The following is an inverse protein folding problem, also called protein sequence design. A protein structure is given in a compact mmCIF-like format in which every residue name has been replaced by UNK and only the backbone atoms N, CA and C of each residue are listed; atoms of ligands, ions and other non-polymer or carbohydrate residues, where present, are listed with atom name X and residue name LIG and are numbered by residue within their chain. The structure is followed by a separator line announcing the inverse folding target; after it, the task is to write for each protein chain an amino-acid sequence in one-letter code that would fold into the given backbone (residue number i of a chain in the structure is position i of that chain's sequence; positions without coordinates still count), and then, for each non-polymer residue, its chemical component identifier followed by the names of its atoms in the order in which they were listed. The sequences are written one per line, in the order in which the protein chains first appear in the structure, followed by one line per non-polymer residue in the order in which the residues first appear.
data_IF_207829572314
#
_entry.id   IF_207829572314
#
_cell.length_a   1.000
_cell.length_b   1.000
_cell.length_c   1.000
_cell.angle_alpha   90.00
_cell.angle_beta   90.00
_cell.angle_gamma   90.00
#
_symmetry.space_group_name_H-M   'P 1'
#
loop_
_entity.id
_entity.type
_entity.pdbx_description
1 polymer ?
#
# COMPACT_ATOMS: atom_id res chain seq x y z
N UNK A 1 -9.88 5.15 43.25
CA UNK A 1 -9.25 6.93 42.40
C UNK A 1 -8.17 6.45 41.53
N UNK A 2 -7.00 5.51 42.25
CA UNK A 2 -5.78 5.84 41.46
C UNK A 2 -5.49 4.69 40.77
N UNK A 3 -6.52 3.42 40.47
CA UNK A 3 -6.48 2.62 39.68
C UNK A 3 -7.24 3.10 38.21
N UNK A 4 -8.94 3.94 38.29
CA UNK A 4 -9.50 4.26 37.59
C UNK A 4 -7.94 5.34 36.43
N UNK A 5 -7.39 6.18 37.06
CA UNK A 5 -6.30 7.11 36.56
C UNK A 5 -5.45 6.38 35.60
N UNK A 6 -5.12 4.89 36.32
CA UNK A 6 -4.06 3.85 35.56
C UNK A 6 -4.35 3.49 33.93
N UNK A 7 -5.95 2.97 34.20
CA UNK A 7 -6.59 2.36 33.28
C UNK A 7 -6.99 3.54 32.34
N UNK A 8 -7.44 4.85 32.67
CA UNK A 8 -7.71 5.91 31.12
C UNK A 8 -6.37 6.24 31.08
N UNK A 9 -4.92 6.02 31.27
CA UNK A 9 -3.66 6.64 30.28
C UNK A 9 -3.37 5.39 29.80
N UNK A 10 -3.88 3.54 30.27
CA UNK A 10 -3.46 2.91 29.22
C UNK A 10 -4.25 2.67 27.75
N UNK A 11 -5.32 3.52 27.14
CA UNK A 11 -6.15 4.11 26.92
C UNK A 11 -5.73 4.67 25.54
N UNK A 12 -5.31 5.78 26.72
CA UNK A 12 -4.94 7.30 26.20
C UNK A 12 -2.95 6.85 25.01
N UNK A 13 -2.68 5.55 25.55
CA UNK A 13 -1.26 5.10 25.08
C UNK A 13 -1.32 4.34 23.87
N UNK A 14 -2.47 3.53 23.34
CA UNK A 14 -2.88 3.26 22.23
C UNK A 14 -3.12 4.24 21.08
N UNK A 15 -1.38 4.79 20.60
CA UNK A 15 -1.46 5.76 19.53
C UNK A 15 -2.34 4.96 18.43
N UNK A 16 -3.28 6.18 17.84
CA UNK A 16 -4.21 5.86 17.21
C UNK A 16 -3.76 5.49 15.84
N UNK A 17 -3.99 3.38 15.63
CA UNK A 17 -3.84 3.17 14.75
C UNK A 17 -5.13 3.12 13.48
N UNK A 18 -4.34 3.56 12.09
CA UNK A 18 -5.70 4.09 11.52
C UNK A 18 -4.87 3.10 10.22
N UNK A 19 -6.34 2.00 9.81
CA UNK A 19 -6.58 1.54 8.25
C UNK A 19 -6.78 2.34 7.30
N UNK A 20 -5.76 2.66 6.73
CA UNK A 20 -5.58 3.40 5.10
C UNK A 20 -5.19 2.54 4.57
N UNK A 21 -6.41 2.60 3.18
CA UNK A 21 -6.28 1.60 1.81
C UNK A 21 -5.38 2.63 1.15
N UNK A 22 -4.22 1.73 0.28
CA UNK A 22 -3.18 2.02 -0.06
C UNK A 22 -3.53 2.19 -1.73
N UNK A 23 -3.51 3.13 -2.96
CA UNK A 23 -3.65 4.07 -3.76
C UNK A 23 -3.31 3.62 -4.60
N UNK A 24 -3.16 2.88 -6.59
CA UNK A 24 -2.27 2.86 -7.32
C UNK A 24 -1.72 4.16 -7.37
N UNK A 25 -0.22 4.43 -7.68
CA UNK A 25 0.14 5.63 -7.12
C UNK A 25 1.02 5.45 -8.47
N UNK A 26 1.50 4.72 -9.45
CA UNK A 26 2.30 4.43 -10.53
C UNK A 26 2.34 3.08 -10.86
N UNK A 27 2.13 3.00 -12.51
CA UNK A 27 2.45 1.38 -13.15
C UNK A 27 3.53 1.79 -13.72
N UNK A 28 4.47 0.57 -13.52
CA UNK A 28 5.88 0.44 -15.06
C UNK A 28 5.49 -0.77 -15.68
N UNK A 29 5.06 -0.83 -16.85
CA UNK A 29 4.43 -2.44 -17.69
C UNK A 29 5.87 -2.96 -18.19
N UNK A 30 7.07 -1.48 -18.41
CA UNK A 30 8.11 -2.90 -19.06
C UNK A 30 8.87 -3.57 -17.73
N UNK A 31 9.49 -2.79 -16.96
CA UNK A 31 9.71 -3.64 -15.95
C UNK A 31 8.78 -4.46 -14.54
N UNK A 32 7.24 -4.58 -15.13
CA UNK A 32 6.09 -5.03 -14.47
C UNK A 32 6.27 -4.90 -12.96
N UNK A 33 6.24 -3.40 -12.85
CA UNK A 33 5.97 -2.86 -10.98
C UNK A 33 4.87 -2.11 -11.25
N UNK A 34 4.25 -2.41 -10.26
CA UNK A 34 2.84 -1.42 -9.64
C UNK A 34 3.88 -1.24 -8.36
N UNK A 35 3.36 0.41 -8.09
CA UNK A 35 2.97 0.97 -6.77
C UNK A 35 2.08 1.12 -5.97
N UNK A 36 1.85 1.27 -4.98
CA UNK A 36 0.67 1.78 -4.59
C UNK A 36 1.02 2.72 -3.09
N UNK A 37 0.24 3.39 -2.62
CA UNK A 37 1.02 4.87 -1.84
C UNK A 37 -0.14 4.91 -0.98
N UNK A 38 0.22 5.11 -0.15
CA UNK A 38 -0.90 6.12 1.21
C UNK A 38 -0.01 6.88 2.10
N UNK A 39 -1.09 7.94 2.78
CA UNK A 39 -0.24 8.55 3.40
C UNK A 39 -0.52 8.37 5.39
N UNK A 40 0.36 8.98 5.47
CA UNK A 40 0.82 8.38 7.36
C UNK A 40 1.19 9.72 8.06
N UNK A 41 0.26 10.41 9.24
CA UNK A 41 0.61 11.60 9.74
C UNK A 41 2.11 11.00 11.16
N UNK A 42 2.83 11.80 11.27
CA UNK A 42 3.66 12.06 12.00
C UNK A 42 2.83 11.59 13.87
N UNK A 43 1.75 11.84 14.14
CA UNK A 43 1.38 10.79 15.44
C UNK A 43 0.42 9.77 15.32
N UNK A 44 0.31 8.83 13.89
CA UNK A 44 -0.67 8.29 13.60
C UNK A 44 0.18 7.14 13.34
N UNK A 45 -0.26 5.39 13.34
CA UNK A 45 0.33 4.42 12.92
C UNK A 45 -0.27 4.30 11.58
N UNK A 46 -0.45 4.75 10.42
CA UNK A 46 -1.03 4.55 9.42
C UNK A 46 -0.46 3.01 9.49
N UNK A 47 -1.80 2.18 9.01
CA UNK A 47 -1.30 0.92 8.09
C UNK A 47 -2.68 0.61 7.15
N UNK A 48 -1.73 -0.05 5.69
CA UNK A 48 -2.41 -0.55 4.78
C UNK A 48 -2.67 -2.00 4.72
N UNK A 49 -4.25 -2.57 4.49
CA UNK A 49 -4.14 -4.44 4.43
C UNK A 49 -3.53 -5.07 3.54
N UNK A 50 -2.88 -6.11 3.58
CA UNK A 50 -1.75 -6.35 2.57
C UNK A 50 -2.69 -7.21 1.40
N UNK A 51 -3.95 -7.84 2.03
CA UNK A 51 -4.59 -8.49 1.03
C UNK A 51 -5.21 -7.66 0.33
N UNK A 52 -5.54 -6.56 0.64
CA UNK A 52 -6.31 -5.51 0.03
C UNK A 52 -5.28 -5.11 -0.90
N UNK A 53 -4.27 -4.40 -0.88
CA UNK A 53 -2.93 -3.94 -1.51
C UNK A 53 -2.55 -5.49 -2.64
N UNK A 54 -2.60 -6.38 -2.13
CA UNK A 54 -2.00 -7.24 -3.40
C UNK A 54 -3.36 -7.27 -4.31
N UNK A 55 -4.62 -7.73 -3.52
CA UNK A 55 -5.79 -7.65 -4.75
C UNK A 55 -5.61 -6.34 -5.80
N UNK A 56 -5.25 -5.03 -4.98
CA UNK A 56 -5.50 -3.66 -5.94
C UNK A 56 -4.28 -4.35 -6.94
N UNK A 57 -3.03 -4.78 -6.33
CA UNK A 57 -1.72 -4.37 -7.61
C UNK A 57 -1.97 -5.67 -8.27
N UNK A 58 -2.56 -7.10 -7.69
CA UNK A 58 -2.91 -7.82 -8.90
C UNK A 58 -3.75 -7.16 -10.49
N UNK A 59 -4.70 -6.67 -9.45
CA UNK A 59 -5.76 -6.25 -10.67
C UNK A 59 -4.74 -5.28 -11.81
N UNK A 60 -4.22 -4.38 -11.15
CA UNK A 60 -3.39 -3.15 -11.95
C UNK A 60 -2.65 -4.23 -12.74
N UNK A 61 -1.85 -4.91 -12.49
CA UNK A 61 -0.90 -6.05 -12.77
C UNK A 61 -1.85 -6.67 -14.15
N UNK A 62 -2.98 -7.24 -13.92
CA UNK A 62 -3.68 -8.13 -14.95
C UNK A 62 -3.62 -6.83 -16.08
N UNK A 63 -4.55 -5.62 -15.38
CA UNK A 63 -4.17 -4.33 -17.03
C UNK A 63 -2.91 -4.37 -17.69
N UNK A 64 -2.27 -4.77 -17.13
CA UNK A 64 -0.94 -4.33 -17.70
C UNK A 64 -0.47 -6.14 -18.60
N UNK A 65 -1.59 -6.90 -18.46
CA UNK A 65 -1.05 -8.25 -19.20
C UNK A 65 -0.36 -9.41 -17.89
N UNK A 66 -0.47 -8.76 -17.29
CA UNK A 66 0.68 -9.92 -16.40
C UNK A 66 -0.84 -10.73 -15.39
N UNK A 67 -0.37 -12.03 -14.70
CA UNK A 67 -0.92 -12.99 -14.52
C UNK A 67 -1.59 -12.82 -12.86
N UNK A 68 -0.24 -12.25 -12.01
CA UNK A 68 -0.47 -11.76 -10.69
C UNK A 68 0.72 -10.84 -10.37
N UNK A 69 0.42 -10.19 -9.09
CA UNK A 69 1.17 -9.24 -7.95
C UNK A 69 2.04 -9.92 -7.11
N UNK A 70 2.68 -10.21 -6.46
CA UNK A 70 3.48 -10.27 -5.55
C UNK A 70 4.57 -9.29 -5.06
N UNK A 71 4.31 -8.60 -3.78
CA UNK A 71 5.30 -7.86 -2.56
C UNK A 71 6.97 -7.99 -2.95
N UNK A 72 6.90 -6.44 -3.72
CA UNK A 72 8.38 -6.77 -4.05
C UNK A 72 9.24 -5.46 -3.27
N UNK A 73 10.74 -5.37 -2.72
CA UNK A 73 10.98 -4.62 -1.97
C UNK A 73 10.61 -4.12 -0.71
N UNK A 74 11.23 -3.10 0.13
CA UNK A 74 10.75 -2.74 1.37
C UNK A 74 9.79 -1.52 0.77
N UNK A 75 9.20 -0.96 1.66
CA UNK A 75 7.97 0.16 1.27
C UNK A 75 9.22 1.54 1.78
N UNK A 76 8.75 2.41 1.43
CA UNK A 76 9.62 3.62 0.73
C UNK A 76 8.67 4.64 1.70
N UNK A 77 9.21 5.42 2.51
CA UNK A 77 8.67 6.49 3.20
C UNK A 77 9.51 7.62 2.55
N UNK A 78 8.83 8.85 2.03
CA UNK A 78 8.93 9.93 1.50
C UNK A 78 8.23 11.12 2.56
N UNK A 79 8.94 12.50 2.99
CA UNK A 79 7.97 13.47 3.67
C UNK A 79 7.43 13.64 2.80
N UNK A 80 6.17 14.26 2.77
CA UNK A 80 5.39 15.40 1.87
C UNK A 80 5.42 16.78 2.45
N UNK A 81 5.00 17.01 3.95
CA UNK A 81 5.42 17.78 4.63
C UNK A 81 6.26 17.91 5.76
N UNK A 82 7.18 19.04 5.61
CA UNK A 82 8.11 18.98 6.74
C UNK A 82 7.79 20.23 7.61
N UNK A 83 7.46 20.12 8.52
CA UNK A 83 8.07 21.30 9.51
C UNK A 83 9.18 21.52 10.49
N UNK A 84 10.03 22.51 10.06
CA UNK A 84 11.16 22.24 10.81
C UNK A 84 11.91 20.83 10.77
N UNK A 85 12.56 20.49 11.50
CA UNK A 85 13.39 18.93 11.26
C UNK A 85 12.51 17.87 11.48
N UNK A 86 11.16 17.92 11.61
CA UNK A 86 10.12 17.34 11.86
C UNK A 86 9.36 16.60 10.57
N UNK A 87 9.43 15.26 10.19
CA UNK A 87 8.51 14.89 8.92
C UNK A 87 7.01 15.18 9.47
N UNK A 88 6.10 16.15 9.07
CA UNK A 88 4.42 15.84 9.92
C UNK A 88 3.74 15.21 9.02
N UNK A 89 3.88 14.81 7.71
CA UNK A 89 3.15 14.15 6.83
C UNK A 89 4.60 13.60 5.78
N UNK A 90 3.73 11.78 6.04
CA UNK A 90 4.62 10.71 5.00
C UNK A 90 3.82 10.20 3.60
N UNK A 91 4.40 10.05 2.89
CA UNK A 91 3.77 8.77 1.89
C UNK A 91 4.76 7.45 1.95
N UNK A 92 3.78 6.85 2.08
CA UNK A 92 4.68 5.10 2.19
C UNK A 92 4.28 4.86 1.01
N UNK A 93 5.20 4.17 -0.07
CA UNK A 93 5.12 3.66 -0.96
C UNK A 93 5.36 2.38 -0.81
N UNK A 94 4.38 1.42 -1.18
CA UNK A 94 4.50 -0.29 -1.07
C UNK A 94 4.68 -0.55 -2.70
N UNK A 95 5.34 -1.54 -3.08
CA UNK A 95 6.06 -1.99 -4.56
C UNK A 95 5.61 -3.42 -4.42
N UNK A 96 5.14 -3.28 -5.72
CA UNK A 96 4.46 -4.82 -6.14
C UNK A 96 5.21 -5.17 -7.05
N UNK A 97 5.81 -6.36 -7.82
CA UNK A 97 6.41 -7.15 -9.22
C UNK A 97 5.04 -7.62 -9.59
N UNK A 98 4.72 -7.55 -10.58
CA UNK A 98 4.06 -8.32 -11.93
C UNK A 98 4.67 -9.98 -12.01
N UNK A 99 4.02 -10.89 -12.37
CA UNK A 99 4.35 -11.94 -12.35
C UNK A 99 3.54 -12.88 -13.46
N UNK A 100 3.95 -13.37 -14.21
CA UNK A 100 3.60 -14.77 -15.34
C UNK A 100 2.68 -13.21 -16.38
N UNK A 101 2.07 -13.97 -17.02
CA UNK A 101 1.07 -13.41 -18.35
C UNK A 101 -0.07 -13.76 -18.09
N UNK A 102 -0.85 -12.46 -18.45
CA UNK A 102 -2.80 -12.75 -17.99
C UNK A 102 -3.07 -13.54 -19.34
N UNK A 103 -3.46 -14.72 -19.16
CA UNK A 103 -4.64 -14.94 -20.14
C UNK A 103 -6.00 -14.42 -20.53
N UNK A 104 -5.71 -13.86 -21.37
CA UNK A 104 -7.05 -12.89 -21.52
C UNK A 104 -8.14 -13.46 -22.42
N UNK A 105 -9.11 -13.95 -22.37
CA UNK A 105 -10.09 -15.06 -23.14
C UNK A 105 -10.58 -13.92 -24.39
N UNK A 106 -9.68 -13.25 -24.95
CA UNK A 106 -9.76 -12.57 -25.54
C UNK A 106 -8.60 -12.95 -26.67
N UNK A 107 -7.62 -13.83 -26.64
CA UNK A 107 -7.94 -14.90 -28.05
C UNK A 107 -8.60 -15.55 -28.68
N UNK A 108 -9.78 -14.96 -29.24
CA UNK A 108 -10.42 -15.54 -29.91
C UNK A 108 -8.93 -15.92 -30.69
N UNK A 109 -8.83 -17.53 -30.98
CA UNK A 109 -7.83 -18.29 -31.94
C UNK A 109 -8.34 -17.75 -33.50
N UNK A 110 -7.42 -17.56 -34.07
CA UNK A 110 -7.78 -16.45 -35.67
C UNK A 110 -8.18 -17.70 -36.63
N UNK A 111 -8.69 -19.33 -35.56
CA UNK A 111 -8.35 -20.47 -36.85
C UNK A 111 -9.44 -21.63 -35.91
N UNK A 112 -10.69 -20.92 -35.30
CA UNK A 112 -12.01 -21.47 -35.19
C UNK A 112 -13.30 -20.89 -35.26
#
# INVERSE_FOLDING_TARGET
MKRIIIAGTILLLAGCSINRQAEISSTDAPNGIVRLDYGQAMLQNAWSDEYVNNGTATKACQHMGYATASAYGQPIKTCTLISGSLCLNESVTIQYKCQGYAVTSSSQNPWY
#
